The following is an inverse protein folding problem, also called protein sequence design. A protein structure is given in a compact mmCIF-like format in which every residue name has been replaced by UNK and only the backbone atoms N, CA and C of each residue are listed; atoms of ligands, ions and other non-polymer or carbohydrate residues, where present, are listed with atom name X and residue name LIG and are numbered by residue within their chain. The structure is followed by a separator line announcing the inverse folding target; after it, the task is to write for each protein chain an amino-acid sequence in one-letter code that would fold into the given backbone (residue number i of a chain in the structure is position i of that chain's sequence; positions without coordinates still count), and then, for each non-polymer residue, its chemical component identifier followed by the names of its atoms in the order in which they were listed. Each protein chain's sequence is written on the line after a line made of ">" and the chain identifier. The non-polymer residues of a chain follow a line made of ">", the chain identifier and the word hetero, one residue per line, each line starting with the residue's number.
data_IF_425362070197
#
_entry.id   IF_425362070197
#
_cell.length_a   1.000
_cell.length_b   1.000
_cell.length_c   1.000
_cell.angle_alpha   90.00
_cell.angle_beta   90.00
_cell.angle_gamma   90.00
#
_symmetry.space_group_name_H-M   'P 1'
#
loop_
_entity.id
_entity.type
_entity.pdbx_description
1 polymer ?
#
# COMPACT_ATOMS: atom_id res chain seq x y z
N UNK A 1 -25.43 -26.88 11.58
CA UNK A 1 -24.19 -25.85 11.65
C UNK A 1 -24.96 -24.39 10.72
N UNK A 2 -25.77 -23.59 11.60
CA UNK A 2 -25.71 -22.11 11.09
C UNK A 2 -24.78 -21.91 10.17
N UNK A 3 -25.51 -21.04 8.74
CA UNK A 3 -24.65 -20.63 8.08
C UNK A 3 -24.39 -19.55 7.92
N UNK A 4 -23.18 -19.06 8.14
CA UNK A 4 -22.74 -17.67 8.35
C UNK A 4 -23.79 -16.68 7.29
N UNK A 5 -24.53 -15.67 7.80
CA UNK A 5 -24.93 -14.77 6.84
C UNK A 5 -24.07 -14.11 6.18
N UNK A 6 -24.36 -14.21 4.87
CA UNK A 6 -22.90 -13.37 3.99
C UNK A 6 -23.27 -11.78 4.15
N UNK A 7 -24.47 -11.50 4.37
CA UNK A 7 -24.86 -10.03 4.77
C UNK A 7 -23.64 -9.58 5.88
N UNK A 8 -24.08 -10.42 7.26
CA UNK A 8 -23.15 -9.97 8.25
C UNK A 8 -21.82 -10.07 7.93
N UNK A 9 -21.18 -10.82 6.94
CA UNK A 9 -19.88 -11.07 6.92
C UNK A 9 -19.43 -9.93 6.00
N UNK A 10 -20.27 -9.44 4.66
CA UNK A 10 -19.91 -8.33 4.26
C UNK A 10 -19.75 -6.87 5.13
N UNK A 11 -20.95 -7.09 6.29
CA UNK A 11 -20.64 -5.92 6.79
C UNK A 11 -19.58 -5.50 8.17
N UNK A 12 -19.05 -6.59 8.67
CA UNK A 12 -18.44 -6.71 9.39
C UNK A 12 -16.78 -6.31 8.57
N UNK A 13 -16.29 -7.16 7.16
CA UNK A 13 -15.29 -6.58 6.67
C UNK A 13 -15.43 -5.32 6.35
N UNK A 14 -16.48 -4.68 5.91
CA UNK A 14 -16.87 -3.15 5.79
C UNK A 14 -16.67 -2.10 6.90
N UNK A 15 -16.53 -2.91 8.57
CA UNK A 15 -16.58 -2.23 9.70
C UNK A 15 -15.03 -2.13 9.57
N UNK A 16 -14.52 -3.30 9.25
CA UNK A 16 -12.41 -3.40 9.64
C UNK A 16 -11.75 -2.51 8.92
N UNK A 17 -12.37 -2.74 7.45
CA UNK A 17 -12.39 -1.55 6.07
C UNK A 17 -12.10 0.18 7.10
N UNK A 18 -13.15 0.91 8.06
CA UNK A 18 -13.70 1.73 8.43
C UNK A 18 -12.93 1.84 9.69
N UNK A 19 -12.46 0.72 10.39
CA UNK A 19 -11.24 1.48 11.45
C UNK A 19 -10.06 0.98 10.91
N UNK A 20 -9.54 0.70 9.85
CA UNK A 20 -8.43 0.43 8.86
C UNK A 20 -8.11 2.23 8.53
N UNK A 21 -9.26 2.61 7.43
CA UNK A 21 -9.63 4.29 7.24
C UNK A 21 -9.25 5.30 8.34
N UNK A 22 -9.94 5.22 9.58
CA UNK A 22 -9.34 5.54 11.02
C UNK A 22 -7.92 5.79 10.81
N UNK A 23 -7.27 4.66 11.25
CA UNK A 23 -6.01 4.37 11.32
C UNK A 23 -4.75 4.70 10.98
N UNK A 24 -4.76 4.75 9.19
CA UNK A 24 -4.56 5.58 8.33
C UNK A 24 -4.75 6.79 8.18
N UNK A 25 -5.64 7.35 8.54
CA UNK A 25 -6.03 8.71 8.27
C UNK A 25 -5.44 9.38 10.00
N UNK A 26 -5.23 8.54 11.06
CA UNK A 26 -4.01 9.28 11.96
C UNK A 26 -2.48 8.83 11.61
N UNK A 27 -2.56 8.38 11.23
CA UNK A 27 -1.04 7.91 10.50
C UNK A 27 -0.34 9.01 9.72
N UNK A 28 -1.24 9.21 9.06
CA UNK A 28 -1.09 10.30 7.95
C UNK A 28 -1.47 12.03 8.93
N UNK A 29 -1.72 11.67 9.87
CA UNK A 29 -1.28 13.20 10.34
C UNK A 29 -0.05 13.61 11.48
N UNK A 30 0.41 11.74 11.69
CA UNK A 30 1.51 11.88 12.37
C UNK A 30 2.32 11.84 11.96
N UNK A 31 2.89 11.67 10.57
CA UNK A 31 3.88 10.86 9.90
C UNK A 31 4.35 11.86 9.35
N UNK A 32 5.89 12.07 8.95
CA UNK A 32 6.15 13.20 7.93
C UNK A 32 5.54 13.47 6.85
N UNK A 33 5.55 14.52 6.52
CA UNK A 33 4.97 14.88 4.61
C UNK A 33 5.86 13.89 3.84
N UNK A 34 7.14 13.89 3.97
CA UNK A 34 7.61 12.80 3.08
C UNK A 34 7.42 11.67 2.91
N UNK A 35 6.39 11.06 3.80
CA UNK A 35 5.99 9.63 3.63
C UNK A 35 4.55 9.94 3.12
N UNK A 36 4.64 9.87 1.68
CA UNK A 36 3.31 9.95 1.02
C UNK A 36 2.56 8.85 1.03
N UNK A 37 0.58 9.30 0.48
CA UNK A 37 0.14 7.61 -0.05
C UNK A 37 -0.88 7.64 0.72
N UNK A 38 -0.35 7.58 2.44
CA UNK A 38 -1.52 7.34 3.67
C UNK A 38 -2.45 7.45 3.01
N UNK A 39 -2.91 9.18 2.89
CA UNK A 39 -4.17 9.32 2.68
C UNK A 39 -5.17 8.92 1.64
N UNK A 40 -4.64 8.43 0.19
CA UNK A 40 -5.22 7.65 -0.30
C UNK A 40 -5.29 6.04 0.14
N UNK A 41 -4.67 5.58 0.91
CA UNK A 41 -4.75 4.42 1.44
C UNK A 41 -5.96 4.39 2.04
N UNK A 42 -6.10 5.62 3.46
CA UNK A 42 -7.12 5.43 4.31
C UNK A 42 -8.39 6.09 3.10
N UNK A 43 -8.19 7.20 2.50
CA UNK A 43 -9.93 7.24 1.67
C UNK A 43 -10.16 5.86 0.68
N UNK A 44 -9.46 4.58 0.16
CA UNK A 44 -9.51 3.63 -0.19
C UNK A 44 -10.35 2.68 0.74
N UNK A 45 -9.81 2.71 1.79
CA UNK A 45 -10.44 1.81 3.21
C UNK A 45 -12.19 2.44 3.30
N UNK A 46 -11.97 3.95 3.00
CA UNK A 46 -13.76 4.40 3.44
C UNK A 46 -13.99 4.16 2.17
N UNK A 47 -13.65 4.32 0.70
CA UNK A 47 -14.47 3.96 -0.35
C UNK A 47 -15.18 2.31 -0.49
N UNK A 48 -13.91 1.37 0.48
CA UNK A 48 -14.80 -0.01 0.39
C UNK A 48 -15.68 -0.10 1.53
N UNK A 49 -15.69 0.74 2.77
CA UNK A 49 -16.52 0.76 3.56
C UNK A 49 -18.05 1.02 3.05
N UNK A 50 -17.98 1.87 2.11
CA UNK A 50 -19.19 2.56 1.05
C UNK A 50 -19.99 1.46 0.49
N UNK A 51 -19.04 0.99 -0.33
CA UNK A 51 -19.46 -0.05 -1.37
C UNK A 51 -19.90 -1.17 -0.33
N UNK A 52 -19.40 -1.60 0.71
CA UNK A 52 -20.08 -2.69 1.45
C UNK A 52 -21.13 -2.34 1.60
N UNK A 53 -21.40 -1.24 2.20
CA UNK A 53 -22.95 -0.78 2.73
C UNK A 53 -23.94 -1.03 1.72
N UNK A 54 -23.46 -0.42 0.31
CA UNK A 54 -24.24 -0.42 -1.01
C UNK A 54 -24.83 -2.24 -1.29
N UNK A 55 -23.55 -2.72 -1.45
CA UNK A 55 -23.74 -4.31 -1.33
C UNK A 55 -24.54 -4.61 -0.35
N UNK A 56 -24.77 -4.79 1.07
CA UNK A 56 -25.32 -4.95 2.03
C UNK A 56 -26.92 -4.40 1.99
N UNK A 57 -27.26 -3.38 1.16
CA UNK A 57 -28.61 -2.79 1.15
C UNK A 57 -28.82 -3.63 -0.36
N UNK A 58 -28.29 -4.47 -0.66
CA UNK A 58 -29.22 -5.19 -1.77
C UNK A 58 -30.76 -5.66 -1.35
N UNK A 59 -32.07 -5.73 -2.22
CA UNK A 59 -33.13 -5.77 -1.97
C UNK A 59 -33.91 -5.17 -1.46
N UNK A 60 -33.06 -3.97 -0.50
CA UNK A 60 -33.60 -2.50 -0.43
C UNK A 60 -33.78 -1.56 -1.10
N UNK A 61 -32.28 -1.00 -1.34
CA UNK A 61 -32.53 -0.15 -2.49
C UNK A 61 -32.39 -0.69 -3.88
N UNK A 62 -32.61 0.13 -4.97
CA UNK A 62 -32.56 -0.01 -6.22
C UNK A 62 -31.64 -0.45 -6.77
N UNK A 63 -31.64 -1.38 -7.52
CA UNK A 63 -30.07 -2.21 -8.75
C UNK A 63 -29.26 -1.43 -8.71
N UNK A 64 -29.69 -0.53 -9.58
CA UNK A 64 -28.52 0.57 -9.92
C UNK A 64 -27.40 0.88 -8.96
N UNK A 65 -28.29 1.23 -7.42
CA UNK A 65 -27.33 1.51 -6.27
C UNK A 65 -26.58 0.43 -6.37
N UNK A 66 -27.26 -0.97 -5.70
CA UNK A 66 -26.44 -1.82 -5.67
C UNK A 66 -25.60 -2.68 -5.66
N UNK A 67 -26.04 -2.50 -7.46
CA UNK A 67 -25.32 -3.65 -8.46
C UNK A 67 -24.16 -2.49 -8.98
N UNK A 68 -24.35 -1.51 -9.91
CA UNK A 68 -23.87 -0.67 -11.01
C UNK A 68 -22.54 -0.06 -9.88
N UNK A 69 -23.38 0.95 -9.11
CA UNK A 69 -22.75 2.45 -7.90
C UNK A 69 -21.91 1.38 -7.06
N UNK A 70 -22.58 0.43 -6.38
CA UNK A 70 -21.40 -0.66 -5.33
C UNK A 70 -20.25 -0.98 -6.00
N UNK A 71 -19.95 -1.46 -7.44
CA UNK A 71 -18.81 -1.87 -7.73
C UNK A 71 -18.08 -0.93 -8.50
N UNK A 72 -18.30 0.55 -8.68
CA UNK A 72 -17.62 1.34 -9.21
C UNK A 72 -16.90 2.44 -7.81
N UNK A 73 -17.92 2.15 -6.91
CA UNK A 73 -17.50 2.84 -5.64
C UNK A 73 -16.37 2.02 -4.94
N UNK A 74 -16.52 0.96 -5.04
CA UNK A 74 -15.08 -0.64 -5.01
C UNK A 74 -14.09 -0.27 -5.71
N UNK A 75 -14.30 0.30 -7.08
CA UNK A 75 -13.04 0.09 -8.14
C UNK A 75 -12.50 1.50 -8.20
N UNK A 76 -13.05 2.91 -7.31
CA UNK A 76 -12.58 3.73 -6.66
C UNK A 76 -11.23 3.49 -5.71
N UNK A 77 -12.40 2.62 -4.62
CA UNK A 77 -11.29 2.48 -3.50
C UNK A 77 -9.98 1.55 -4.04
N UNK A 78 -10.20 0.09 -4.54
CA UNK A 78 -8.95 0.07 -5.77
C UNK A 78 -8.02 0.84 -6.05
N UNK A 79 -8.43 1.90 -7.27
CA UNK A 79 -7.78 2.55 -7.74
C UNK A 79 -6.67 3.70 -6.67
N UNK A 80 -7.92 4.03 -5.40
CA UNK A 80 -7.46 4.93 -4.49
C UNK A 80 -5.78 4.19 -3.84
N UNK A 81 -6.10 2.70 -3.97
CA UNK A 81 -5.26 2.05 -3.19
C UNK A 81 -4.29 2.59 -4.14
N UNK A 82 -3.92 1.51 -5.22
CA UNK A 82 -2.69 1.86 -6.45
C UNK A 82 -2.34 3.18 -6.26
N UNK A 83 -2.49 3.62 -6.46
CA UNK A 83 -2.56 6.09 -6.71
C UNK A 83 -1.50 6.30 -4.84
N UNK A 84 -2.05 5.57 -4.55
CA UNK A 84 -1.49 5.47 -3.26
C UNK A 84 -0.53 4.69 -2.78
N UNK A 85 0.52 3.97 -3.61
CA UNK A 85 1.72 3.27 -3.54
C UNK A 85 2.42 4.03 -4.41
N UNK A 86 1.63 4.76 -6.01
CA UNK A 86 2.35 5.41 -6.80
C UNK A 86 3.21 6.27 -6.02
N UNK A 87 1.86 7.37 -5.09
CA UNK A 87 2.69 8.17 -4.40
C UNK A 87 3.45 7.99 -2.67
N UNK A 88 3.90 6.90 -2.75
CA UNK A 88 4.07 6.22 -1.96
C UNK A 88 5.62 6.51 -2.14
N UNK A 89 5.34 5.81 -3.63
CA UNK A 89 7.07 5.74 -4.06
C UNK A 89 7.46 6.78 -5.06
N UNK A 90 7.02 8.03 -4.94
CA UNK A 90 7.25 9.36 -4.89
C UNK A 90 6.75 9.56 -6.39
N UNK A 91 5.86 8.53 -7.70
CA UNK A 91 5.58 8.47 -8.64
C UNK A 91 4.49 9.41 -8.93
N UNK A 92 4.26 9.94 -10.06
CA UNK A 92 2.67 10.74 -10.69
C UNK A 92 1.69 9.82 -10.81
N UNK A 93 0.28 10.15 -10.19
CA UNK A 93 -0.84 9.54 -10.39
C UNK A 93 -1.23 10.08 -12.11
N UNK A 94 -1.50 9.01 -12.51
CA UNK A 94 -2.02 9.34 -14.36
C UNK A 94 -3.77 8.99 -14.34
N UNK A 95 -3.96 10.19 -13.61
CA UNK A 95 -5.79 10.15 -13.22
C UNK A 95 -6.48 9.81 -14.58
N UNK A 96 -6.19 10.21 -15.79
CA UNK A 96 -7.13 10.07 -17.17
C UNK A 96 -7.31 8.76 -17.35
N UNK A 97 -6.11 7.85 -16.80
CA UNK A 97 -6.04 6.28 -17.17
C UNK A 97 -7.21 5.76 -16.33
N UNK A 98 -7.60 6.10 -15.01
CA UNK A 98 -8.22 5.69 -14.13
C UNK A 98 -10.03 5.96 -14.43
N UNK A 99 -9.60 7.38 -14.80
CA UNK A 99 -11.00 7.48 -15.78
C UNK A 99 -11.43 7.14 -16.84
N UNK A 100 -10.76 6.92 -17.74
CA UNK A 100 -10.44 5.95 -19.21
C UNK A 100 -11.53 4.27 -18.31
N UNK A 101 -10.70 4.00 -17.55
CA UNK A 101 -11.19 2.58 -16.97
C UNK A 101 -12.86 2.73 -16.40
N UNK A 102 -12.80 3.64 -15.83
CA UNK A 102 -14.64 3.65 -15.11
C UNK A 102 -15.43 4.12 -16.17
N UNK A 103 -15.17 4.66 -16.89
CA UNK A 103 -15.98 5.28 -18.51
C UNK A 103 -16.32 3.73 -19.46
N UNK A 104 -15.23 2.93 -19.36
CA UNK A 104 -15.94 1.49 -20.12
C UNK A 104 -16.56 0.93 -18.84
N UNK A 105 -15.85 0.33 -17.81
CA UNK A 105 -16.49 -0.40 -17.25
C UNK A 105 -18.10 -0.03 -16.79
N UNK A 106 -18.74 1.44 -16.88
CA UNK A 106 -20.07 1.54 -16.30
C UNK A 106 -20.69 0.77 -17.16
N UNK A 107 -20.73 1.59 -18.43
CA UNK A 107 -21.56 0.80 -19.43
C UNK A 107 -21.66 -1.05 -19.66
N UNK A 108 -20.60 -1.57 -19.02
CA UNK A 108 -21.01 -3.06 -19.05
C UNK A 108 -20.94 -3.40 -17.70
N UNK A 109 -20.62 -2.66 -16.54
CA UNK A 109 -21.63 -2.88 -15.32
C UNK A 109 -23.35 -3.11 -15.36
N UNK A 110 -23.52 -1.43 -16.23
CA UNK A 110 -25.24 -1.65 -16.38
C UNK A 110 -25.49 -2.45 -16.94
N UNK A 111 -24.62 -2.98 -18.37
CA UNK A 111 -25.66 -3.42 -19.39
C UNK A 111 -26.00 -5.10 -18.47
N UNK A 112 -24.78 -5.60 -18.05
CA UNK A 112 -25.16 -6.93 -17.18
C UNK A 112 -25.72 -6.81 -15.80
N UNK A 113 -25.65 -5.72 -15.38
CA UNK A 113 -26.53 -5.61 -14.16
C UNK A 113 -27.98 -5.64 -14.31
N UNK A 114 -28.27 -4.93 -15.60
CA UNK A 114 -29.69 -4.21 -15.48
C UNK A 114 -30.31 -4.03 -16.89
N UNK A 115 -29.71 -4.23 -17.86
CA UNK A 115 -30.41 -4.81 -19.30
C UNK A 115 -30.55 -6.15 -20.04
N UNK A 116 -29.77 -7.16 -19.43
CA UNK A 116 -29.45 -8.62 -19.89
C UNK A 116 -28.81 -9.29 -18.63
N UNK A 117 -29.31 -9.09 -17.23
CA UNK A 117 -28.59 -9.70 -16.29
C UNK A 117 -27.89 -10.93 -16.55
N UNK A 118 -26.51 -10.68 -16.61
CA UNK A 118 -25.81 -11.88 -16.46
C UNK A 118 -24.81 -11.44 -14.80
N UNK A 119 -25.27 -12.14 -14.00
CA UNK A 119 -23.71 -12.41 -12.97
C UNK A 119 -22.20 -12.90 -13.19
N UNK A 120 -22.48 -14.10 -13.88
CA UNK A 120 -21.30 -14.60 -14.45
C UNK A 120 -20.49 -13.67 -15.60
N UNK A 121 -20.25 -13.18 -16.16
CA UNK A 121 -20.65 -12.05 -16.90
C UNK A 121 -19.57 -10.81 -16.49
N UNK A 122 -20.68 -10.39 -15.54
CA UNK A 122 -20.08 -9.33 -14.30
C UNK A 122 -18.89 -9.84 -13.46
N UNK A 123 -19.04 -10.78 -13.13
CA UNK A 123 -17.45 -11.99 -12.43
C UNK A 123 -16.70 -11.88 -13.03
N UNK A 124 -16.88 -11.95 -14.28
CA UNK A 124 -15.41 -12.66 -15.27
C UNK A 124 -14.66 -10.88 -15.36
N UNK A 125 -15.18 -10.01 -15.32
CA UNK A 125 -15.04 -8.59 -16.11
C UNK A 125 -14.19 -8.02 -14.40
N UNK A 126 -15.01 -7.88 -13.80
CA UNK A 126 -14.32 -7.56 -12.22
C UNK A 126 -13.25 -8.42 -11.93
N UNK A 127 -13.11 -9.48 -11.84
CA UNK A 127 -12.31 -10.47 -11.37
C UNK A 127 -10.85 -10.09 -12.11
N UNK A 128 -11.15 -10.25 -13.65
CA UNK A 128 -9.67 -9.46 -14.34
C UNK A 128 -9.26 -8.36 -14.09
N UNK A 129 -10.21 -7.39 -13.91
CA UNK A 129 -9.60 -5.78 -13.69
C UNK A 129 -9.11 -5.50 -12.55
N UNK A 130 -9.78 -6.35 -11.34
CA UNK A 130 -8.93 -5.92 -10.09
C UNK A 130 -7.91 -6.70 -10.08
N UNK A 131 -8.18 -8.41 -10.65
CA UNK A 131 -6.34 -9.11 -10.21
C UNK A 131 -5.21 -8.30 -11.21
N UNK A 132 -5.67 -7.78 -12.67
CA UNK A 132 -4.90 -6.78 -13.17
C UNK A 132 -4.07 -5.65 -12.63
N UNK A 133 -5.36 -5.06 -11.24
CA UNK A 133 -4.65 -3.74 -10.34
C UNK A 133 -3.62 -4.14 -9.33
N UNK A 134 -4.25 -5.22 -8.76
CA UNK A 134 -3.61 -5.54 -8.00
C UNK A 134 -1.88 -6.10 -7.90
N UNK A 135 -1.93 -7.02 -9.18
CA UNK A 135 -0.74 -7.47 -9.79
C UNK A 135 -0.24 -6.62 -9.86
N UNK A 136 -0.31 -4.94 -11.04
CA UNK A 136 0.13 -3.95 -11.04
C UNK A 136 0.86 -3.33 -10.03
N UNK A 137 0.03 -3.40 -8.97
CA UNK A 137 0.63 -2.91 -7.40
C UNK A 137 1.60 -3.82 -6.32
N UNK A 138 1.41 -5.08 -6.86
CA UNK A 138 2.76 -6.10 -6.68
C UNK A 138 3.83 -5.61 -7.23
N UNK A 139 3.51 -5.79 -8.17
CA UNK A 139 4.96 -5.53 -9.33
C UNK A 139 5.56 -4.18 -8.81
N UNK A 140 4.77 -3.03 -8.81
CA UNK A 140 5.48 -2.03 -8.44
C UNK A 140 6.19 -1.78 -6.77
N UNK A 141 5.07 -2.52 -5.75
CA UNK A 141 5.82 -2.64 -4.86
C UNK A 141 7.23 -3.29 -4.71
N UNK A 142 7.06 -4.55 -5.31
CA UNK A 142 8.86 -5.52 -5.46
C UNK A 142 9.20 -4.77 -6.01
N UNK A 143 9.53 -3.90 -6.99
CA UNK A 143 10.31 -3.10 -7.67
C UNK A 143 11.19 -1.60 -7.45
N UNK A 144 10.33 -1.50 -6.44
CA UNK A 144 10.77 -0.38 -5.77
C UNK A 144 11.05 -0.17 -4.54
N UNK A 145 10.42 -1.08 -3.39
CA UNK A 145 10.46 -1.17 -2.30
C UNK A 145 12.18 -2.26 -1.59
N UNK A 146 12.17 -1.73 -0.68
CA UNK A 146 14.12 -3.01 0.05
C UNK A 146 13.34 -3.86 0.25
N UNK A 147 13.99 -5.33 0.24
CA UNK A 147 13.36 -6.74 0.63
C UNK A 147 13.06 -7.15 2.06
N UNK A 148 12.38 -5.91 2.36
CA UNK A 148 12.38 -6.37 3.98
C UNK A 148 11.22 -7.22 3.86
N UNK A 149 10.60 -7.43 5.36
CA UNK A 149 9.77 -8.40 5.63
C UNK A 149 8.14 -7.48 5.11
N UNK A 150 7.82 -5.91 5.34
CA UNK A 150 6.64 -5.39 5.28
C UNK A 150 6.33 -5.84 3.46
N UNK A 151 7.68 -5.58 3.03
CA UNK A 151 7.70 -5.25 1.31
C UNK A 151 7.40 -6.90 1.01
N UNK A 152 7.66 -7.95 1.49
CA UNK A 152 7.57 -9.25 1.44
C UNK A 152 5.67 -10.11 1.48
N UNK A 153 5.53 -9.48 3.05
CA UNK A 153 4.14 -9.55 3.19
C UNK A 153 2.88 -8.91 2.36
N UNK A 154 3.41 -7.88 2.15
CA UNK A 154 2.71 -7.05 1.11
C UNK A 154 2.25 -7.45 -0.28
N UNK A 155 3.38 -8.03 -0.80
CA UNK A 155 3.45 -8.34 -2.07
C UNK A 155 3.10 -9.99 -1.90
N UNK A 156 3.13 -10.45 -1.28
CA UNK A 156 2.29 -12.15 -1.36
C UNK A 156 1.39 -11.88 -0.73
N UNK A 157 0.31 -10.98 0.24
CA UNK A 157 -0.93 -10.70 0.35
C UNK A 157 -1.64 -10.61 -1.14
N UNK A 158 -1.34 -9.46 -1.90
CA UNK A 158 -1.84 -9.23 -3.00
C UNK A 158 -1.37 -10.24 -3.79
N UNK A 159 -0.43 -11.57 -4.14
CA UNK A 159 -0.80 -12.36 -5.26
C UNK A 159 -1.68 -13.15 -4.42
N UNK A 160 -1.51 -13.30 -3.42
CA UNK A 160 -2.72 -14.56 -2.81
C UNK A 160 -3.87 -13.77 -2.81
N UNK A 161 -4.40 -12.75 -3.27
CA UNK A 161 -5.20 -11.99 -3.69
C UNK A 161 -5.91 -12.63 -4.78
N UNK A 162 -4.83 -11.82 -5.65
CA UNK A 162 -5.12 -12.22 -7.49
C UNK A 162 -5.17 -14.03 -7.56
N UNK A 163 -4.51 -14.63 -6.70
CA UNK A 163 -4.95 -15.69 -6.82
C UNK A 163 -6.40 -16.65 -6.70
N UNK A 164 -7.11 -15.43 -5.33
CA UNK A 164 -8.36 -16.02 -5.05
C UNK A 164 -9.16 -15.17 -6.16
N UNK A 165 -9.29 -14.13 -6.56
CA UNK A 165 -9.58 -13.92 -8.05
C UNK A 165 -9.81 -14.42 -9.25
N UNK A 166 -8.63 -15.29 -9.60
CA UNK A 166 -8.41 -16.22 -10.45
C UNK A 166 -9.25 -17.07 -10.10
N UNK A 167 -9.56 -17.98 -9.14
CA UNK A 167 -10.15 -19.06 -8.57
C UNK A 167 -11.64 -18.44 -8.97
N UNK A 168 -11.86 -17.18 -8.60
CA UNK A 168 -13.17 -16.80 -8.39
C UNK A 168 -13.90 -16.65 -9.81
N UNK A 169 -12.77 -16.32 -10.80
CA UNK A 169 -12.89 -16.19 -12.08
C UNK A 169 -13.32 -17.27 -12.83
N UNK A 170 -12.44 -18.72 -12.89
CA UNK A 170 -12.51 -19.68 -13.41
C UNK A 170 -14.13 -20.08 -12.82
N UNK A 171 -14.57 -20.02 -11.50
CA UNK A 171 -15.24 -20.57 -11.27
C UNK A 171 -16.86 -19.96 -11.77
N UNK A 172 -16.54 -18.66 -12.21
CA UNK A 172 -17.61 -18.48 -13.11
C UNK A 172 -18.01 -19.31 -14.56
N UNK A 173 -17.59 -20.07 -14.86
CA UNK A 173 -17.68 -21.21 -16.15
C UNK A 173 -17.98 -22.25 -15.97
N UNK A 174 -18.42 -22.36 -14.45
CA UNK A 174 -18.86 -23.86 -13.95
C UNK A 174 -20.54 -23.50 -14.15
N UNK A 175 -21.28 -24.71 -14.11
CA UNK A 175 -22.63 -24.42 -14.13
C UNK A 175 -23.36 -24.16 -13.33
N UNK A 176 -22.69 -24.32 -11.81
CA UNK A 176 -23.15 -24.07 -10.22
C UNK A 176 -23.53 -22.51 -10.13
N UNK A 177 -22.94 -21.47 -10.92
CA UNK A 177 -22.42 -20.39 -10.92
C UNK A 177 -23.83 -19.50 -10.60
N UNK A 178 -25.00 -19.59 -10.96
CA UNK A 178 -26.24 -18.97 -11.06
C UNK A 178 -26.57 -18.02 -9.97
N UNK A 179 -26.07 -18.00 -9.38
CA UNK A 179 -26.15 -17.12 -7.86
C UNK A 179 -25.29 -16.03 -7.93
N UNK A 180 -26.70 -15.59 -7.31
CA UNK A 180 -25.74 -14.03 -6.91
C UNK A 180 -25.28 -14.03 -5.95
N UNK A 181 -24.40 -11.94 -5.57
CA UNK A 181 -23.58 -12.21 -4.69
C UNK A 181 -23.86 -12.63 -3.13
N UNK A 182 -25.14 -12.43 -2.71
CA UNK A 182 -25.73 -13.05 -1.51
C UNK A 182 -26.50 -14.41 -1.34
N UNK A 183 -25.91 -15.50 -1.98
CA UNK A 183 -26.50 -16.24 -1.84
C UNK A 183 -25.60 -17.37 -1.17
N UNK A 184 -26.15 -17.87 -0.46
CA UNK A 184 -25.53 -18.49 0.69
C UNK A 184 -24.82 -19.94 0.29
N UNK A 185 -24.16 -19.73 -0.66
CA UNK A 185 -23.32 -21.34 -1.03
C UNK A 185 -21.63 -21.22 -0.33
N UNK A 186 -21.13 -22.20 -0.07
CA UNK A 186 -19.51 -22.70 -0.03
C UNK A 186 -18.85 -21.39 -0.06
N UNK A 187 -18.70 -22.07 -1.83
CA UNK A 187 -18.15 -21.08 -2.54
C UNK A 187 -17.79 -19.40 -2.31
N UNK A 188 -19.09 -19.14 -2.20
CA UNK A 188 -19.70 -17.29 -1.60
C UNK A 188 -19.11 -17.14 -0.73
N UNK A 189 -19.49 -18.23 0.62
CA UNK A 189 -18.89 -18.00 1.46
C UNK A 189 -17.66 -17.45 1.75
N UNK A 190 -16.75 -18.72 1.20
CA UNK A 190 -15.38 -18.69 1.31
C UNK A 190 -14.85 -17.72 0.47
N UNK A 191 -15.12 -16.96 -0.92
CA UNK A 191 -14.88 -15.78 -1.44
C UNK A 191 -15.11 -14.74 -1.08
N UNK A 192 -16.22 -14.39 -0.31
CA UNK A 192 -16.30 -13.01 0.55
C UNK A 192 -15.62 -13.35 1.74
N UNK A 193 -15.40 -14.47 3.03
CA UNK A 193 -14.31 -14.20 4.24
C UNK A 193 -13.12 -14.15 3.52
N UNK A 194 -12.52 -14.72 2.35
CA UNK A 194 -11.14 -14.64 2.07
C UNK A 194 -11.25 -12.99 1.48
N UNK A 195 -11.84 -12.30 0.84
CA UNK A 195 -11.76 -10.63 0.36
C UNK A 195 -12.12 -9.91 1.93
N UNK A 196 -12.70 -10.05 3.20
CA UNK A 196 -11.91 -9.52 4.51
C UNK A 196 -11.52 -10.04 5.01
N UNK A 197 -10.28 -11.37 5.19
CA UNK A 197 -9.02 -11.60 5.41
C UNK A 197 -8.04 -10.76 4.71
N UNK A 198 -8.40 -10.64 3.22
CA UNK A 198 -7.35 -9.62 2.18
C UNK A 198 -7.46 -7.97 2.77
N UNK A 199 -8.38 -7.58 3.18
CA UNK A 199 -8.73 -6.04 3.07
C UNK A 199 -7.50 -6.04 4.43
N UNK A 200 -7.96 -7.03 5.46
CA UNK A 200 -7.20 -6.35 6.69
C UNK A 200 -5.70 -6.57 6.76
N UNK A 201 -5.07 -7.39 5.98
CA UNK A 201 -3.73 -8.27 5.61
C UNK A 201 -3.39 -6.67 4.72
N UNK A 202 -3.80 -6.25 4.04
CA UNK A 202 -3.33 -5.48 3.16
C UNK A 202 -3.61 -4.24 3.73
N UNK A 203 -4.15 -3.73 4.20
CA UNK A 203 -4.07 -2.73 5.25
C UNK A 203 -3.07 -2.83 6.11
N UNK A 204 -2.86 -4.03 6.93
CA UNK A 204 -1.56 -4.34 7.92
C UNK A 204 0.00 -3.92 6.71
N UNK A 205 -0.23 -4.33 5.84
CA UNK A 205 0.78 -4.09 4.90
C UNK A 205 1.33 -2.89 4.39
N UNK A 206 -0.13 -1.97 4.30
CA UNK A 206 0.32 -0.21 4.31
C UNK A 206 0.93 0.12 4.83
N UNK A 207 0.01 -0.35 6.43
CA UNK A 207 0.77 0.54 7.53
C UNK A 207 2.27 -0.02 7.96
N UNK A 208 2.71 -1.46 7.76
CA UNK A 208 3.85 -2.03 7.94
C UNK A 208 5.22 -1.38 7.06
N UNK A 209 4.69 -1.11 5.43
CA UNK A 209 5.43 -0.25 4.86
C UNK A 209 5.68 0.90 4.88
N UNK A 210 4.45 1.46 5.69
CA UNK A 210 4.82 3.15 5.78
C UNK A 210 5.96 3.26 7.24
N UNK A 211 6.05 2.48 8.19
CA UNK A 211 6.64 2.16 9.58
C UNK A 211 7.68 2.08 8.57
N UNK A 212 8.19 0.90 7.92
CA UNK A 212 9.61 0.69 7.84
C UNK A 212 10.17 1.64 6.98
N UNK A 213 9.46 2.44 6.30
CA UNK A 213 10.08 3.80 5.06
C UNK A 213 10.41 4.93 6.54
N UNK A 214 9.44 5.30 7.44
CA UNK A 214 9.66 6.34 8.26
C UNK A 214 10.67 5.52 9.79
N UNK A 215 11.18 4.41 9.72
CA UNK A 215 12.27 4.00 10.39
C UNK A 215 13.33 4.42 9.61
N UNK A 216 13.63 3.49 8.02
CA UNK A 216 14.70 3.92 7.53
C UNK A 216 14.86 5.54 7.39
N UNK A 217 14.05 6.56 7.73
CA UNK A 217 14.06 8.05 7.36
C UNK A 217 14.75 8.75 9.26
N UNK A 218 14.19 8.05 9.96
CA UNK A 218 14.83 8.25 11.29
C UNK A 218 16.59 7.68 11.26
N UNK A 219 16.41 6.18 11.26
CA UNK A 219 17.50 5.67 10.75
C UNK A 219 19.18 6.64 9.77
N UNK A 220 18.46 7.16 9.08
CA UNK A 220 19.22 7.82 8.02
C UNK A 220 19.69 9.57 8.78
N UNK A 221 19.03 10.15 9.31
CA UNK A 221 18.58 11.30 10.18
C UNK A 221 19.99 11.20 11.74
N UNK A 222 19.87 9.82 12.19
CA UNK A 222 20.31 9.66 13.02
C UNK A 222 21.99 8.80 13.15
N UNK A 223 22.20 8.86 12.01
CA UNK A 223 23.33 7.72 11.33
C UNK A 223 23.82 9.24 10.49
N UNK A 224 23.64 10.41 10.11
CA UNK A 224 24.45 11.35 9.54
C UNK A 224 24.30 12.57 10.07
N UNK A 225 25.42 13.74 10.16
CA UNK A 225 25.18 14.94 10.25
C UNK A 225 24.60 15.49 9.41
N UNK A 226 23.39 16.43 10.13
CA UNK A 226 22.70 17.49 9.45
C UNK A 226 23.67 18.51 8.68
N UNK A 227 24.41 18.89 8.49
CA UNK A 227 25.43 19.95 8.09
C UNK A 227 25.86 18.85 7.04
N UNK A 228 27.19 18.34 7.13
CA UNK A 228 27.74 18.06 6.34
C UNK A 228 27.43 16.52 5.33
N UNK A 229 26.37 16.16 5.92
CA UNK A 229 26.01 14.56 5.32
C UNK A 229 27.33 13.45 5.33
N UNK A 230 28.19 13.52 6.23
CA UNK A 230 29.24 12.52 6.72
C UNK A 230 28.26 11.92 7.95
N UNK A 231 28.99 10.56 8.04
CA UNK A 231 28.74 9.48 9.61
C UNK A 231 28.60 10.53 10.59
N UNK A 232 27.57 10.45 11.36
CA UNK A 232 27.65 10.82 12.71
C UNK A 232 29.15 9.94 13.67
N UNK A 233 29.65 10.33 14.18
CA UNK A 233 31.15 10.08 15.22
C UNK A 233 30.57 8.53 15.40
N UNK A 234 29.02 8.49 16.26
CA UNK A 234 29.09 6.90 16.84
C UNK A 234 29.02 5.71 15.53
N UNK A 235 28.36 6.21 14.48
CA UNK A 235 27.80 5.44 13.49
C UNK A 235 29.30 4.95 12.85
N UNK A 236 30.12 6.33 12.61
CA UNK A 236 31.75 5.62 11.92
C UNK A 236 32.08 4.85 12.85
N UNK A 237 32.70 5.17 14.16
CA UNK A 237 33.51 4.03 15.04
C UNK A 237 32.74 2.78 15.10
N UNK A 238 31.16 2.26 15.31
CA UNK A 238 30.48 1.40 14.30
C UNK A 238 31.07 0.62 13.55
N UNK A 239 31.21 1.54 12.16
CA UNK A 239 31.79 1.06 10.87
C UNK A 239 33.30 0.76 10.94
N UNK A 240 34.09 1.14 11.86
CA UNK A 240 35.43 1.16 11.73
C UNK A 240 35.93 -0.31 13.00
N UNK A 241 34.73 -0.55 13.54
CA UNK A 241 34.83 -1.80 14.34
C UNK A 241 34.76 -2.73 13.13
N UNK A 242 33.64 -3.00 13.01
CA UNK A 242 33.36 -4.33 11.97
C UNK A 242 34.19 -4.19 10.86
N UNK A 243 34.92 -3.08 10.15
CA UNK A 243 35.81 -3.03 9.13
C UNK A 243 37.10 -3.53 9.57
N UNK A 244 37.55 -3.18 10.95
CA UNK A 244 38.82 -3.94 11.83
C UNK A 244 38.51 -5.19 12.19
N UNK A 245 37.25 -5.80 12.45
CA UNK A 245 36.70 -7.01 12.83
C UNK A 245 36.89 -8.52 11.30
N UNK A 246 36.65 -7.35 10.32
CA UNK A 246 36.70 -8.25 8.89
C UNK A 246 38.19 -8.11 8.25
N UNK A 247 38.86 -7.06 8.29
CA UNK A 247 39.88 -7.08 7.45
C UNK A 247 41.49 -8.13 9.19
N UNK A 248 40.97 -8.37 9.62
CA UNK A 248 41.47 -9.57 11.00
C UNK A 248 41.06 -10.95 10.37
N UNK A 249 39.78 -11.06 9.88
CA UNK A 249 39.14 -12.35 9.38
C UNK A 249 39.75 -12.55 8.32
N UNK A 250 39.91 -11.76 7.47
CA UNK A 250 40.67 -11.62 5.87
C UNK A 250 42.30 -11.51 5.92
N UNK A 251 43.10 -11.31 7.19
CA UNK A 251 44.48 -10.92 6.54
C UNK A 251 44.65 -9.71 6.03
N UNK A 252 43.77 -8.84 6.37
CA UNK A 252 43.85 -7.59 5.27
C UNK A 252 44.11 -6.63 6.07
N UNK A 253 45.05 -5.42 6.28
CA UNK A 253 45.09 -4.38 7.14
C UNK A 253 44.14 -3.10 6.51
N UNK A 254 43.96 -2.26 7.57
CA UNK A 254 43.06 -1.04 7.86
C UNK A 254 43.95 0.11 7.83
N UNK A 255 43.59 1.50 7.43
CA UNK A 255 44.52 2.58 8.24
C UNK A 255 43.28 3.56 8.11
N UNK A 256 43.54 4.09 9.21
CA UNK A 256 42.27 5.55 9.88
C UNK A 256 43.02 6.45 9.77
N UNK A 257 42.62 7.59 8.72
CA UNK A 257 43.03 9.14 8.46
C UNK A 257 42.19 9.34 9.63
N UNK A 258 43.14 10.93 10.48
CA UNK A 258 42.31 11.38 11.36
C UNK A 258 42.82 12.63 10.67
N UNK A 259 42.30 14.04 10.39
CA UNK A 259 42.26 15.24 10.19
C UNK A 259 41.12 16.07 10.77
N UNK A 260 41.67 17.26 11.07
CA UNK A 260 41.54 18.22 11.90
C UNK A 260 41.65 19.86 10.95
N UNK A 261 41.08 20.59 11.29
CA UNK A 261 40.89 21.80 10.42
C UNK A 261 41.94 22.99 11.29
N UNK A 262 42.96 23.31 10.95
CA UNK A 262 43.60 24.11 11.98
C UNK A 262 42.25 25.63 11.80
N UNK A 263 43.02 26.48 12.80
CA UNK A 263 42.29 27.85 13.17
C UNK A 263 41.03 27.43 12.83
N UNK A 264 39.77 26.61 12.93
CA UNK A 264 38.72 27.03 12.35
C UNK A 264 37.95 28.04 13.52
N UNK A 265 38.01 27.91 14.79
CA UNK A 265 37.76 29.21 15.90
C UNK A 265 37.73 30.44 15.25
N UNK A 266 39.19 30.88 14.56
CA UNK A 266 39.48 31.81 14.17
C UNK A 266 38.50 32.62 12.88
N UNK A 267 38.23 31.37 11.94
CA UNK A 267 37.42 31.43 10.67
C UNK A 267 36.15 31.89 11.42
N UNK A 268 35.57 31.08 12.42
CA UNK A 268 34.10 31.59 13.00
C UNK A 268 34.00 32.93 13.63
N UNK A 269 35.56 33.29 14.33
CA UNK A 269 35.53 34.67 15.02
C UNK A 269 35.68 35.34 13.91
N UNK A 270 36.06 35.33 12.95
CA UNK A 270 36.45 36.33 12.49
C UNK A 270 35.29 36.62 11.25
N UNK A 271 35.11 35.34 10.22
CA UNK A 271 33.77 35.77 9.24
C UNK A 271 32.51 35.37 9.96
N UNK A 272 31.80 34.88 10.90
CA UNK A 272 30.93 34.11 11.44
C UNK A 272 30.63 32.66 11.12
N UNK A 273 29.49 32.12 11.78
CA UNK A 273 29.31 30.47 11.64
C UNK A 273 28.78 30.31 10.70
N UNK A 274 27.95 31.19 9.78
CA UNK A 274 28.11 30.64 8.09
C UNK A 274 29.16 30.81 7.57
N UNK A 275 30.01 31.57 7.64
CA UNK A 275 31.38 30.53 6.74
C UNK A 275 31.89 29.73 7.40
N UNK A 276 31.77 29.49 9.02
CA UNK A 276 32.66 28.09 9.30
C UNK A 276 31.57 27.33 8.87
N UNK A 277 30.32 27.09 8.64
CA UNK A 277 29.56 26.04 8.00
C UNK A 277 29.87 25.64 6.74
N UNK A 278 30.40 27.05 5.84
CA UNK A 278 30.96 26.56 4.43
C UNK A 278 32.10 25.42 4.29
N UNK A 279 33.06 25.98 5.29
CA UNK A 279 34.31 25.57 5.31
C UNK A 279 34.16 23.75 6.58
N UNK A 280 32.90 23.57 6.64
CA UNK A 280 32.72 22.14 7.02
C UNK A 280 32.30 21.75 5.71
N UNK A 281 31.35 21.89 5.38
CA UNK A 281 30.97 21.31 3.77
C UNK A 281 32.15 21.21 2.73
N UNK A 282 33.00 22.00 3.17
CA UNK A 282 33.91 21.98 1.36
C UNK A 282 35.32 20.99 2.29
N UNK A 283 35.52 21.03 3.65
CA UNK A 283 36.20 20.09 4.07
C UNK A 283 35.75 18.64 4.39
N UNK A 284 33.83 17.96 3.96
CA UNK A 284 33.30 16.53 4.06
C UNK A 284 33.31 16.05 3.12
#
# INVERSE_FOLDING_TARGET
>A
MTSLDLRSLVLMSGLMGLLLAFMLFFLRLSYPRSIRGLGLWSAAHAWVFLSTLLFAARGVLHDVATIVLANLVLLVGIVSYHAGVERFFGRRVVWWRWAALLLVLTPILYWYGLVDPNYNARLIVICLVWAGIFLSMAWLIWRHAPRTFPTRFTVTTLLLHVGVLLLRFFSAWMPMAEEGLLTPTRVQSLYVGSNALMLLALGMGMILLAGDRLRAEFEHIASHDPLTQVLTRRVFMDACTQELARCRRHGRSMALLLMDIDHFKAVNDTHGHQMGDRVLLDFA
#
